data_IF_613146700857
#
_entry.id   IF_613146700857
#
_cell.length_a   1.000
_cell.length_b   1.000
_cell.length_c   1.000
_cell.angle_alpha   90.00
_cell.angle_beta   90.00
_cell.angle_gamma   90.00
#
_symmetry.space_group_name_H-M   'P 1'
#
loop_
_entity.id
_entity.type
_entity.pdbx_description
1 polymer ?
#
# COMPACT_ATOMS: atom_id res chain seq x y z
N UNK A 1 -1.83 -6.18 -4.59
CA UNK A 1 -1.32 -7.31 -5.70
C UNK A 1 -0.20 -6.76 -7.00
N UNK A 2 0.56 -7.40 -6.59
CA UNK A 2 1.80 -7.10 -7.41
C UNK A 2 0.95 -6.76 -8.85
N UNK A 3 1.94 -5.82 -9.74
CA UNK A 3 2.15 -6.05 -11.17
C UNK A 3 3.25 -6.76 -11.41
N UNK A 4 2.58 -7.74 -11.63
CA UNK A 4 4.21 -8.86 -12.24
C UNK A 4 4.25 -8.86 -13.63
N UNK A 5 3.56 -8.45 -14.48
CA UNK A 5 4.47 -7.68 -15.87
C UNK A 5 5.26 -6.24 -15.63
N UNK A 6 4.88 -5.32 -14.48
CA UNK A 6 6.32 -4.61 -14.63
C UNK A 6 7.60 -5.20 -13.98
N UNK A 7 7.03 -6.01 -12.61
CA UNK A 7 8.24 -6.97 -12.01
C UNK A 7 8.85 -7.35 -13.02
N UNK A 8 8.26 -8.26 -13.95
CA UNK A 8 9.09 -8.87 -15.11
C UNK A 8 9.86 -7.82 -15.68
N UNK A 9 9.38 -6.99 -16.33
CA UNK A 9 10.21 -5.85 -17.19
C UNK A 9 11.28 -5.32 -16.62
N UNK A 10 11.34 -4.98 -14.79
CA UNK A 10 12.02 -3.74 -14.19
C UNK A 10 13.55 -5.11 -14.17
N UNK A 11 13.33 -6.34 -13.63
CA UNK A 11 14.45 -7.35 -13.82
C UNK A 11 14.52 -8.40 -14.89
N UNK A 12 14.43 -7.57 -16.07
CA UNK A 12 15.21 -7.68 -17.20
C UNK A 12 16.43 -8.16 -17.03
N UNK A 13 17.68 -8.09 -16.86
CA UNK A 13 18.69 -7.79 -16.34
C UNK A 13 18.84 -9.63 -15.65
N UNK A 14 18.17 -9.88 -15.00
CA UNK A 14 17.92 -11.16 -13.63
C UNK A 14 17.40 -12.52 -14.43
N UNK A 15 16.80 -12.33 -15.50
CA UNK A 15 15.85 -13.27 -16.28
C UNK A 15 17.25 -14.28 -16.47
N UNK A 16 16.72 -15.68 -16.37
CA UNK A 16 17.35 -16.62 -17.02
C UNK A 16 16.79 -17.48 -17.78
N UNK A 17 17.64 -17.81 -19.07
CA UNK A 17 16.98 -18.76 -20.11
C UNK A 17 16.44 -19.90 -19.76
N UNK A 18 15.41 -20.31 -19.99
CA UNK A 18 15.25 -21.70 -19.97
C UNK A 18 14.85 -22.87 -20.51
N UNK A 19 15.39 -24.16 -20.44
CA UNK A 19 15.46 -24.81 -21.43
C UNK A 19 14.03 -25.67 -21.58
N UNK A 20 13.27 -25.48 -20.42
CA UNK A 20 11.63 -26.25 -20.56
C UNK A 20 11.17 -25.91 -21.70
N UNK A 21 10.53 -27.62 -22.45
CA UNK A 21 10.37 -27.24 -23.81
C UNK A 21 9.18 -27.36 -24.11
N UNK A 22 7.95 -27.01 -23.28
CA UNK A 22 7.03 -26.87 -23.44
C UNK A 22 6.69 -25.32 -23.94
N UNK A 23 5.43 -25.51 -25.33
CA UNK A 23 4.50 -24.32 -25.62
C UNK A 23 4.10 -23.61 -24.68
N UNK A 24 3.49 -24.40 -23.87
CA UNK A 24 2.10 -23.35 -23.05
C UNK A 24 2.71 -22.98 -21.73
N UNK A 25 2.92 -22.24 -21.50
CA UNK A 25 3.72 -21.33 -19.91
C UNK A 25 2.26 -21.73 -18.53
N UNK A 26 1.54 -21.97 -18.95
CA UNK A 26 0.02 -22.47 -17.93
C UNK A 26 0.47 -23.55 -17.36
N UNK A 27 1.17 -25.03 -17.77
CA UNK A 27 1.25 -26.09 -18.15
C UNK A 27 2.66 -26.56 -16.94
N UNK A 28 2.98 -26.07 -16.62
CA UNK A 28 4.64 -26.19 -16.03
C UNK A 28 4.61 -26.32 -14.84
N UNK A 29 3.08 -26.93 -13.84
CA UNK A 29 3.54 -26.85 -12.61
C UNK A 29 4.14 -28.21 -11.81
N UNK A 30 4.50 -29.25 -12.50
CA UNK A 30 4.58 -30.12 -12.40
C UNK A 30 6.44 -29.95 -12.85
N UNK A 31 6.60 -29.48 -13.35
CA UNK A 31 8.34 -29.10 -13.92
C UNK A 31 8.86 -28.09 -13.17
N UNK A 32 7.93 -27.31 -12.71
CA UNK A 32 8.47 -26.20 -11.82
C UNK A 32 8.28 -26.66 -10.09
N UNK A 33 7.46 -27.63 -10.16
CA UNK A 33 7.05 -27.93 -8.32
C UNK A 33 6.32 -27.17 -8.07
N UNK A 34 6.09 -26.14 -8.65
CA UNK A 34 5.01 -25.23 -8.34
C UNK A 34 3.73 -25.21 -8.05
N UNK A 35 2.83 -24.42 -7.75
CA UNK A 35 1.48 -24.44 -8.54
C UNK A 35 1.37 -23.20 -9.02
N UNK A 36 0.81 -23.05 -10.22
CA UNK A 36 0.09 -22.02 -11.20
C UNK A 36 -1.06 -20.87 -10.21
N UNK A 37 -0.15 -19.70 -9.68
CA UNK A 37 -0.73 -18.65 -9.33
C UNK A 37 -1.87 -17.66 -10.21
N UNK A 38 -0.97 -17.49 -11.54
CA UNK A 38 -1.71 -16.48 -12.25
C UNK A 38 -1.34 -17.18 -13.68
N UNK A 39 -1.92 -17.50 -14.93
CA UNK A 39 -2.44 -17.43 -15.63
C UNK A 39 -1.85 -16.67 -16.69
N UNK A 40 -0.84 -16.70 -17.64
CA UNK A 40 -0.47 -15.94 -18.82
C UNK A 40 -1.75 -15.77 -19.38
N UNK A 41 -2.29 -14.40 -20.26
CA UNK A 41 -3.36 -14.32 -20.92
C UNK A 41 -3.12 -14.77 -22.28
N UNK A 42 -1.94 -13.80 -22.75
CA UNK A 42 -0.96 -14.22 -23.82
C UNK A 42 0.54 -13.99 -24.26
N UNK A 43 1.12 -13.97 -25.31
CA UNK A 43 2.41 -14.28 -25.07
C UNK A 43 3.48 -13.16 -25.20
N UNK A 44 2.69 -11.79 -24.36
CA UNK A 44 3.05 -10.55 -23.62
C UNK A 44 3.41 -10.69 -22.28
N UNK A 45 1.76 -11.42 -21.68
CA UNK A 45 1.75 -11.62 -20.36
C UNK A 45 2.63 -12.98 -19.66
N UNK A 46 3.15 -12.63 -18.15
CA UNK A 46 3.73 -13.40 -17.56
C UNK A 46 2.74 -14.56 -17.23
N UNK A 47 3.22 -16.22 -16.75
CA UNK A 47 2.66 -16.82 -16.25
C UNK A 47 3.51 -16.92 -14.85
N UNK A 48 2.62 -16.86 -13.74
CA UNK A 48 2.87 -16.86 -12.44
C UNK A 48 3.06 -18.11 -11.22
N UNK A 49 3.49 -18.54 -11.17
CA UNK A 49 3.68 -19.87 -10.30
C UNK A 49 4.59 -19.48 -9.07
N UNK A 50 4.13 -20.20 -8.17
CA UNK A 50 4.09 -19.81 -6.89
C UNK A 50 4.74 -21.85 -5.82
N UNK A 51 5.44 -21.06 -5.29
CA UNK A 51 6.25 -21.95 -4.16
C UNK A 51 6.33 -21.54 -2.82
N UNK A 52 6.41 -22.39 -1.59
CA UNK A 52 5.88 -21.60 -0.17
C UNK A 52 7.19 -20.37 -0.27
N UNK A 53 8.10 -20.29 -0.76
CA UNK A 53 9.12 -19.25 -0.22
C UNK A 53 9.13 -18.20 -1.77
N UNK A 54 8.98 -18.69 -2.85
CA UNK A 54 9.22 -17.57 -4.09
C UNK A 54 8.36 -17.76 -4.78
N UNK A 55 7.62 -16.76 -5.53
CA UNK A 55 7.49 -16.88 -6.88
C UNK A 55 8.43 -17.42 -8.21
N UNK A 56 7.65 -17.65 -9.05
CA UNK A 56 8.75 -18.34 -10.44
C UNK A 56 7.27 -17.51 -11.42
N UNK A 57 8.05 -16.40 -12.31
CA UNK A 57 7.61 -15.88 -13.36
C UNK A 57 8.18 -16.36 -14.69
N UNK A 58 7.30 -16.90 -15.30
CA UNK A 58 8.00 -17.15 -16.78
C UNK A 58 7.55 -16.16 -17.82
N UNK A 59 8.07 -15.57 -19.06
CA UNK A 59 7.54 -15.20 -20.47
C UNK A 59 8.78 -14.86 -21.41
N UNK A 60 7.76 -15.17 -22.81
CA UNK A 60 8.41 -15.21 -24.07
C UNK A 60 9.09 -13.77 -24.43
N UNK A 61 10.36 -13.85 -24.16
CA UNK A 61 10.89 -12.79 -24.73
C UNK A 61 12.51 -13.13 -25.00
N UNK A 62 12.70 -13.25 -26.69
CA UNK A 62 14.07 -14.36 -26.89
C UNK A 62 13.95 -15.43 -26.81
N UNK A 63 12.92 -16.32 -26.30
CA UNK A 63 13.24 -17.20 -26.28
C UNK A 63 12.09 -17.53 -24.55
N UNK A 64 12.24 -18.40 -24.06
CA UNK A 64 11.58 -18.76 -22.81
C UNK A 64 12.30 -18.36 -21.53
N UNK A 65 12.09 -17.54 -21.07
CA UNK A 65 12.68 -16.81 -20.04
C UNK A 65 12.02 -16.79 -18.62
N UNK A 66 13.07 -17.05 -17.03
CA UNK A 66 12.47 -17.23 -16.08
C UNK A 66 12.84 -16.68 -14.95
N UNK A 67 12.03 -15.87 -14.53
CA UNK A 67 12.78 -14.81 -12.53
C UNK A 67 11.91 -15.74 -11.90
N UNK A 68 13.07 -15.56 -10.79
CA UNK A 68 12.80 -16.30 -9.73
C UNK A 68 12.63 -15.09 -8.72
N UNK A 69 11.66 -14.96 -7.64
CA UNK A 69 11.36 -13.87 -6.91
C UNK A 69 11.27 -14.39 -5.57
N UNK A 70 12.25 -14.07 -4.63
CA UNK A 70 11.41 -14.60 -2.69
C UNK A 70 10.36 -13.86 -2.31
N UNK A 71 9.33 -14.55 -1.97
CA UNK A 71 8.68 -13.43 -0.99
C UNK A 71 8.78 -12.88 -0.09
N UNK A 72 9.72 -12.97 0.90
CA UNK A 72 10.43 -11.94 1.61
C UNK A 72 11.22 -10.67 1.00
N UNK A 73 11.56 -10.64 -0.05
CA UNK A 73 12.15 -9.47 -0.75
C UNK A 73 10.36 -8.58 -1.18
N UNK A 74 9.13 -9.25 -1.58
CA UNK A 74 8.13 -8.09 -1.53
C UNK A 74 7.61 -7.69 -0.63
N UNK A 75 7.91 -6.47 -0.35
CA UNK A 75 7.42 -5.92 0.97
C UNK A 75 7.84 -4.14 0.50
N UNK A 76 6.90 -3.43 0.84
CA UNK A 76 6.54 -2.51 0.76
C UNK A 76 6.93 -1.45 2.51
N UNK A 77 7.25 -0.11 2.11
CA UNK A 77 7.47 0.32 3.12
C UNK A 77 6.25 1.64 3.43
N UNK A 78 5.96 1.90 4.27
CA UNK A 78 4.72 3.37 4.18
C UNK A 78 5.60 4.61 5.36
N UNK A 79 5.56 5.81 5.13
CA UNK A 79 6.06 6.52 6.30
C UNK A 79 5.38 7.29 6.48
N UNK A 80 5.02 7.84 7.86
CA UNK A 80 3.76 8.90 8.28
C UNK A 80 3.89 9.49 9.26
N UNK A 81 4.13 11.00 8.94
CA UNK A 81 4.25 11.69 10.20
C UNK A 81 3.01 11.79 11.11
N UNK A 82 3.14 11.75 12.28
CA UNK A 82 1.86 12.37 13.43
C UNK A 82 2.52 13.24 14.38
N UNK A 83 1.62 13.86 14.14
CA UNK A 83 1.54 15.41 14.75
C UNK A 83 0.59 15.36 15.69
N UNK A 84 -0.39 14.55 16.11
CA UNK A 84 -1.40 14.41 16.67
C UNK A 84 -1.00 12.99 18.18
N UNK A 85 -2.24 13.53 19.22
CA UNK A 85 -1.73 12.36 20.16
C UNK A 85 -2.92 11.23 19.63
N UNK A 86 -2.49 10.07 19.14
CA UNK A 86 -3.73 9.03 18.94
C UNK A 86 -3.54 7.73 19.83
N UNK A 87 -2.84 7.95 21.12
CA UNK A 87 -2.84 7.28 22.35
C UNK A 87 -2.26 5.84 22.28
N UNK A 88 -1.15 5.80 21.31
CA UNK A 88 -0.15 5.19 21.06
C UNK A 88 1.11 4.89 22.04
N UNK A 89 1.04 5.83 23.04
CA UNK A 89 2.08 5.86 24.09
C UNK A 89 3.31 6.47 23.75
N UNK A 90 3.47 7.30 22.19
CA UNK A 90 4.57 7.86 22.09
C UNK A 90 4.28 9.59 21.74
N UNK A 91 4.47 10.83 22.09
CA UNK A 91 4.29 11.58 22.46
C UNK A 91 4.46 12.44 21.03
N UNK A 92 3.85 12.73 20.20
CA UNK A 92 4.10 13.82 18.68
C UNK A 92 5.16 14.96 18.72
N UNK A 93 5.57 15.36 17.74
CA UNK A 93 5.51 14.35 16.56
C UNK A 93 6.51 13.43 16.75
N UNK A 94 6.14 12.09 15.62
CA UNK A 94 7.09 11.28 15.63
C UNK A 94 6.83 10.53 14.18
N UNK A 95 7.82 9.70 13.99
CA UNK A 95 7.74 9.24 12.49
C UNK A 95 7.56 7.81 12.86
N UNK A 96 6.22 7.35 11.99
CA UNK A 96 5.86 5.73 12.00
C UNK A 96 6.42 5.54 10.70
N UNK A 97 6.68 3.92 10.70
CA UNK A 97 7.10 2.99 9.52
C UNK A 97 6.31 2.07 9.73
N UNK A 98 5.57 1.61 8.46
CA UNK A 98 4.10 0.45 8.29
C UNK A 98 5.00 0.06 7.34
N UNK A 99 5.65 -1.31 7.64
CA UNK A 99 6.64 -2.57 6.99
C UNK A 99 5.38 -3.75 6.31
N UNK A 100 5.02 -3.91 5.26
CA UNK A 100 3.94 -4.75 4.89
C UNK A 100 4.34 -5.62 3.69
N UNK A 101 4.64 -6.93 4.19
CA UNK A 101 4.98 -8.14 3.16
C UNK A 101 3.91 -8.39 2.06
N UNK A 102 3.66 -8.13 1.10
CA UNK A 102 2.50 -7.74 0.30
C UNK A 102 2.58 -9.36 -0.31
N UNK A 103 3.18 -10.53 -0.15
CA UNK A 103 2.98 -11.51 -0.83
C UNK A 103 2.66 -12.56 0.46
N UNK A 104 3.31 -12.59 1.99
CA UNK A 104 3.11 -13.36 2.91
C UNK A 104 1.71 -12.59 3.74
N UNK A 105 1.59 -11.52 3.76
CA UNK A 105 0.27 -10.46 4.60
C UNK A 105 1.26 -10.26 5.68
N UNK A 106 2.36 -10.51 6.52
CA UNK A 106 2.87 -9.87 7.27
C UNK A 106 2.72 -8.76 7.73
N UNK A 107 2.60 -8.22 8.62
CA UNK A 107 2.71 -6.17 8.80
C UNK A 107 3.62 -6.14 9.81
N UNK A 108 4.31 -5.37 10.07
CA UNK A 108 4.82 -4.26 11.18
C UNK A 108 5.01 -2.92 11.16
N UNK A 109 5.16 -2.44 12.80
CA UNK A 109 4.93 -1.11 12.88
C UNK A 109 6.13 -0.79 13.44
N UNK A 110 7.01 0.13 13.10
CA UNK A 110 8.30 1.12 13.81
C UNK A 110 8.05 2.26 14.18
N UNK A 111 8.43 2.51 15.46
CA UNK A 111 7.78 4.55 15.82
C UNK A 111 9.35 5.04 16.18
N UNK A 112 9.66 6.71 15.73
CA UNK A 112 10.91 7.33 16.05
C UNK A 112 10.45 8.33 16.49
N UNK A 113 10.81 8.97 17.71
CA UNK A 113 10.69 10.16 17.87
C UNK A 113 10.97 11.40 17.07
N UNK A 114 10.52 12.32 16.67
CA UNK A 114 10.87 13.21 15.87
C UNK A 114 11.50 14.52 16.77
N UNK A 115 12.83 15.35 16.39
CA UNK A 115 12.88 16.33 17.03
C UNK A 115 13.99 17.25 16.39
N UNK A 116 14.28 18.33 16.70
CA UNK A 116 15.06 19.25 16.40
C UNK A 116 16.50 19.13 17.15
N UNK A 117 17.82 19.15 16.31
CA UNK A 117 19.14 19.23 17.01
C UNK A 117 18.86 21.20 17.15
N UNK A 118 20.18 21.70 18.17
CA UNK A 118 20.06 23.17 17.93
C UNK A 118 20.58 23.52 16.69
N UNK A 119 21.15 23.32 15.45
CA UNK A 119 21.62 23.59 14.51
C UNK A 119 20.33 23.39 13.53
N UNK A 120 19.04 23.10 13.94
CA UNK A 120 17.65 23.25 13.18
C UNK A 120 17.72 21.74 12.11
N UNK A 121 18.46 20.68 12.67
CA UNK A 121 18.57 19.32 11.98
C UNK A 121 17.43 18.55 12.44
N UNK A 122 16.94 18.13 11.65
CA UNK A 122 15.64 17.09 12.23
C UNK A 122 16.50 15.41 12.81
N UNK A 123 15.91 15.10 13.50
CA UNK A 123 16.39 13.98 14.34
C UNK A 123 15.19 13.19 14.24
N UNK A 124 15.97 11.87 14.00
CA UNK A 124 14.69 10.87 14.46
C UNK A 124 15.03 9.47 15.84
N UNK A 125 15.09 9.53 16.64
CA UNK A 125 15.64 8.85 17.61
C UNK A 125 16.94 9.54 18.31
N UNK A 126 17.21 10.73 17.68
CA UNK A 126 18.43 11.46 18.52
C UNK A 126 19.55 11.16 17.05
N UNK A 127 19.20 10.52 16.03
CA UNK A 127 20.13 10.42 15.31
C UNK A 127 19.44 10.97 13.85
N UNK A 128 20.68 11.99 12.57
CA UNK A 128 20.35 12.95 11.81
C UNK A 128 19.15 12.08 10.70
N UNK A 129 18.11 12.26 10.65
CA UNK A 129 17.19 12.04 9.66
C UNK A 129 17.43 12.23 7.87
N UNK A 130 18.40 11.28 7.82
CA UNK A 130 18.32 11.81 6.29
C UNK A 130 17.90 10.83 5.87
N UNK A 131 17.47 10.87 3.85
CA UNK A 131 17.49 9.40 3.09
C UNK A 131 18.47 8.23 2.80
N UNK A 132 19.74 9.23 2.85
CA UNK A 132 21.14 8.23 3.33
C UNK A 132 21.68 7.77 4.41
N UNK A 133 20.52 7.59 5.60
CA UNK A 133 20.50 6.86 6.90
C UNK A 133 19.55 6.31 7.31
N UNK A 134 19.54 5.18 7.22
CA UNK A 134 18.53 4.39 7.73
C UNK A 134 18.32 4.41 9.69
N UNK A 135 17.86 4.70 9.75
CA UNK A 135 17.55 4.34 11.18
C UNK A 135 17.67 3.06 11.41
N UNK A 136 18.00 2.50 12.79
CA UNK A 136 17.96 1.10 13.32
C UNK A 136 16.27 0.29 13.51
N UNK A 137 15.78 0.16 12.10
CA UNK A 137 14.63 0.03 12.36
C UNK A 137 14.37 -1.63 12.86
N UNK A 138 13.90 -2.08 14.07
CA UNK A 138 13.74 -3.23 14.18
C UNK A 138 12.47 -3.61 14.07
N UNK A 139 12.22 -5.00 13.31
CA UNK A 139 10.69 -5.97 13.35
C UNK A 139 10.98 -7.43 13.44
N UNK A 140 11.52 -7.52 14.94
CA UNK A 140 11.35 -8.70 15.14
C UNK A 140 10.63 -10.14 15.20
N UNK A 141 9.36 -9.72 14.60
CA UNK A 141 8.25 -10.20 14.77
C UNK A 141 7.96 -10.87 13.41
N UNK A 142 8.65 -10.46 12.62
CA UNK A 142 8.51 -10.41 10.89
C UNK A 142 9.64 -11.17 10.27
N UNK A 143 9.34 -12.55 9.93
CA UNK A 143 10.80 -13.35 9.50
C UNK A 143 11.33 -13.22 8.33
N UNK A 144 10.50 -12.36 7.40
CA UNK A 144 11.17 -11.83 5.80
C UNK A 144 12.56 -10.78 6.50
N UNK A 145 12.45 -10.27 7.45
CA UNK A 145 13.24 -9.14 8.26
C UNK A 145 14.76 -9.75 8.27
N UNK A 146 14.53 -10.75 9.12
CA UNK A 146 15.71 -11.48 9.57
C UNK A 146 16.54 -11.97 8.26
N UNK A 147 16.23 -11.15 6.91
CA UNK A 147 17.19 -11.80 5.65
C UNK A 147 18.71 -10.99 5.61
N UNK A 148 19.70 -11.52 5.11
CA UNK A 148 20.62 -10.93 4.91
C UNK A 148 20.63 -9.82 3.95
N UNK A 149 19.78 -9.58 3.36
CA UNK A 149 19.84 -8.73 1.75
C UNK A 149 18.22 -7.37 2.29
N UNK A 150 17.67 -8.30 3.69
CA UNK A 150 16.52 -6.72 3.90
C UNK A 150 16.99 -5.48 4.12
N UNK A 151 18.10 -5.12 4.78
CA UNK A 151 18.44 -3.93 5.34
C UNK A 151 18.93 -2.96 4.14
N UNK A 152 19.64 -3.21 2.95
CA UNK A 152 19.87 -3.08 1.64
C UNK A 152 18.23 -2.56 0.75
N UNK A 153 17.26 -3.94 1.13
CA UNK A 153 16.42 -3.05 0.45
C UNK A 153 15.38 -2.24 1.18
N UNK A 154 15.58 -1.75 2.10
CA UNK A 154 14.72 -1.14 3.12
C UNK A 154 15.49 -0.13 3.12
N UNK A 155 16.76 0.53 3.02
CA UNK A 155 17.36 1.20 2.64
C UNK A 155 17.11 2.44 1.13
N UNK A 156 16.60 1.19 0.16
CA UNK A 156 16.54 1.52 -0.78
C UNK A 156 14.80 2.40 -0.47
N UNK A 157 13.73 1.69 -0.08
CA UNK A 157 12.62 2.24 0.16
C UNK A 157 12.54 3.54 0.77
N UNK A 158 13.13 3.11 2.45
CA UNK A 158 13.62 4.64 2.97
C UNK A 158 14.29 5.71 2.40
N UNK A 159 15.20 5.66 1.51
CA UNK A 159 15.04 7.40 0.95
C UNK A 159 14.04 7.47 -0.02
N UNK A 160 13.19 6.55 -0.50
CA UNK A 160 12.08 6.73 -1.94
C UNK A 160 11.10 7.38 -0.75
N UNK A 161 10.62 7.05 0.49
CA UNK A 161 9.37 7.76 1.38
C UNK A 161 10.01 8.29 2.43
N UNK A 162 11.19 8.48 2.89
CA UNK A 162 11.55 9.26 3.65
C UNK A 162 11.90 10.96 3.03
N UNK A 163 11.91 10.91 1.49
CA UNK A 163 12.23 11.79 0.62
C UNK A 163 10.55 12.55 0.39
N UNK A 164 9.77 11.89 0.10
CA UNK A 164 8.23 12.09 -0.32
C UNK A 164 7.67 12.77 1.39
N UNK A 165 8.33 12.30 2.13
CA UNK A 165 7.66 12.81 3.73
C UNK A 165 8.55 13.96 4.11
N UNK A 166 9.40 14.60 3.70
CA UNK A 166 10.76 15.46 4.33
C UNK A 166 9.42 16.70 4.31
N UNK A 167 8.73 17.44 3.45
CA UNK A 167 7.84 18.32 3.57
C UNK A 167 6.80 18.83 4.54
N UNK A 168 6.19 17.12 5.07
CA UNK A 168 5.41 17.18 6.26
C UNK A 168 6.11 16.95 7.54
N UNK A 169 7.26 16.51 7.57
CA UNK A 169 8.43 16.00 8.28
C UNK A 169 9.04 17.59 9.44
N UNK A 170 9.40 18.68 7.83
CA UNK A 170 9.68 20.13 8.44
C UNK A 170 8.57 20.99 8.59
N UNK A 171 7.07 20.67 8.37
CA UNK A 171 6.31 21.12 8.54
C UNK A 171 5.85 20.54 10.14
N UNK A 172 6.02 19.59 10.64
CA UNK A 172 5.50 19.19 11.84
C UNK A 172 7.15 19.68 13.11
N UNK A 173 7.98 19.72 12.79
CA UNK A 173 9.24 20.39 13.20
C UNK A 173 9.48 22.08 13.51
N UNK A 174 8.69 22.34 12.61
CA UNK A 174 8.94 23.92 12.71
C UNK A 174 7.64 24.81 13.34
N UNK A 175 6.84 23.88 14.01
CA UNK A 175 5.19 24.30 14.58
C UNK A 175 5.91 24.84 15.98
N UNK A 176 7.32 24.39 16.86
CA UNK A 176 7.39 24.71 17.72
C UNK A 176 8.14 26.24 18.20
N UNK A 177 7.98 26.96 17.09
CA UNK A 177 8.14 28.40 17.64
C UNK A 177 7.78 29.37 17.17
N UNK A 178 6.30 29.17 17.56
CA UNK A 178 5.52 30.40 17.52
C UNK A 178 3.75 29.96 18.04
N UNK A 179 3.53 29.86 19.46
CA UNK A 179 2.46 29.66 20.16
C UNK A 179 1.76 31.60 19.90
N UNK A 180 1.66 31.86 18.72
CA UNK A 180 1.31 33.00 17.86
C UNK A 180 1.76 33.31 16.18
N UNK A 181 1.04 32.36 15.38
CA UNK A 181 0.75 32.49 13.89
C UNK A 181 -0.99 32.41 14.21
N UNK A 182 -1.41 33.85 13.48
CA UNK A 182 -2.85 33.25 12.98
C UNK A 182 -2.97 32.08 12.08
N UNK A 183 -4.02 32.08 12.13
CA UNK A 183 -4.27 30.99 11.12
C UNK A 183 -4.46 31.57 9.70
N UNK A 184 -3.07 31.40 9.12
CA UNK A 184 -3.06 32.07 7.58
C UNK A 184 -3.10 30.88 7.07
N UNK A 185 -4.64 30.76 6.80
CA UNK A 185 -4.85 28.96 6.11
C UNK A 185 -4.07 29.31 4.87
N UNK A 186 -3.81 28.16 4.13
CA UNK A 186 -3.31 28.13 2.46
C UNK A 186 -3.67 29.22 1.75
N UNK A 187 -2.98 30.06 0.78
CA UNK A 187 -3.15 30.81 -0.03
C UNK A 187 -4.45 30.48 -1.04
N UNK A 188 -5.06 31.22 -1.20
CA UNK A 188 -6.19 30.19 -1.76
C UNK A 188 -6.10 29.91 -3.17
N UNK A 189 -5.25 30.40 -3.80
CA UNK A 189 -4.97 29.93 -5.05
C UNK A 189 -3.54 27.84 -4.82
N UNK A 190 -3.44 28.31 -3.82
CA UNK A 190 -2.39 26.79 -3.72
C UNK A 190 -3.61 25.99 -2.54
N UNK A 191 -4.54 26.11 -2.36
CA UNK A 191 -5.59 25.28 -1.45
C UNK A 191 -6.67 24.50 -2.93
N UNK A 192 -6.95 25.82 -3.92
CA UNK A 192 -7.75 25.42 -4.74
C UNK A 192 -6.88 24.58 -5.73
N UNK A 193 -5.44 24.35 -5.99
CA UNK A 193 -4.26 23.75 -6.63
C UNK A 193 -4.61 21.79 -6.17
N UNK A 194 -4.85 22.57 -4.60
CA UNK A 194 -4.96 20.75 -3.90
C UNK A 194 -6.34 20.17 -3.84
N UNK A 195 -6.88 21.37 -4.14
CA UNK A 195 -8.39 20.35 -4.24
C UNK A 195 -8.40 19.86 -5.89
N UNK A 196 -8.19 20.65 -6.86
CA UNK A 196 -8.25 20.46 -8.18
C UNK A 196 -7.63 19.29 -8.47
N UNK A 197 -6.46 19.01 -7.75
CA UNK A 197 -5.37 17.25 -7.48
C UNK A 197 -6.65 16.48 -6.75
N UNK A 198 -6.79 16.36 -5.98
CA UNK A 198 -7.52 15.70 -4.88
C UNK A 198 -8.79 15.03 -5.85
N UNK A 199 -9.54 15.94 -6.51
CA UNK A 199 -10.69 15.61 -7.07
C UNK A 199 -10.29 14.92 -8.64
N UNK A 200 -8.91 15.24 -9.27
CA UNK A 200 -8.71 14.50 -10.15
C UNK A 200 -8.59 13.02 -10.01
N UNK A 201 -7.45 12.78 -8.45
CA UNK A 201 -7.06 11.75 -8.26
C UNK A 201 -8.21 10.61 -7.70
N UNK A 202 -9.46 11.81 -7.45
CA UNK A 202 -10.87 10.94 -6.47
C UNK A 202 -11.82 10.32 -8.04
N UNK A 203 -11.41 11.02 -9.07
CA UNK A 203 -12.05 10.57 -10.39
C UNK A 203 -11.32 9.45 -11.29
N UNK A 204 -10.35 9.49 -11.01
CA UNK A 204 -9.21 8.08 -11.51
C UNK A 204 -9.98 6.85 -10.55
N UNK A 205 -9.73 7.14 -9.48
CA UNK A 205 -9.81 5.79 -8.47
C UNK A 205 -11.07 5.75 -8.85
N UNK A 206 -11.97 6.63 -9.08
CA UNK A 206 -14.15 5.89 -9.19
C UNK A 206 -13.96 5.44 -10.24
N UNK A 207 -12.98 5.62 -11.37
CA UNK A 207 -12.92 4.93 -12.95
C UNK A 207 -12.39 3.43 -12.43
N UNK A 208 -11.40 3.39 -11.80
CA UNK A 208 -10.64 1.76 -11.29
C UNK A 208 -12.04 1.17 -10.32
N UNK A 209 -12.61 1.56 -9.34
CA UNK A 209 -13.66 1.18 -8.67
C UNK A 209 -14.58 0.41 -9.88
N UNK A 210 -15.63 1.33 -10.16
CA UNK A 210 -16.29 1.08 -11.35
C UNK A 210 -15.82 -0.61 -12.26
N UNK A 211 -14.70 -0.61 -12.59
CA UNK A 211 -14.28 -2.03 -13.30
C UNK A 211 -13.67 -3.31 -12.11
N UNK A 212 -13.99 -2.96 -10.55
CA UNK A 212 -13.78 -3.90 -9.90
C UNK A 212 -15.12 -4.21 -9.17
N UNK A 213 -16.29 -3.30 -8.97
CA UNK A 213 -17.51 -3.65 -8.08
C UNK A 213 -18.28 -3.57 -9.46
N UNK A 214 -19.05 -4.55 -9.06
CA UNK A 214 -20.86 -4.30 -9.60
C UNK A 214 -21.69 -3.07 -9.25
N UNK A 215 -22.54 -2.76 -9.70
CA UNK A 215 -23.57 -1.73 -9.47
C UNK A 215 -24.27 -2.16 -8.58
N UNK A 216 -24.65 -3.57 -8.02
CA UNK A 216 -25.31 -3.65 -7.32
C UNK A 216 -24.55 -4.17 -5.94
N UNK A 217 -23.22 -4.47 -6.14
CA UNK A 217 -21.72 -4.08 -5.12
C UNK A 217 -22.02 -2.93 -5.02
N UNK A 218 -21.87 -1.87 -5.46
CA UNK A 218 -21.59 -0.83 -5.16
C UNK A 218 -23.23 -0.30 -4.46
N UNK A 219 -24.32 -0.13 -4.82
CA UNK A 219 -24.81 0.05 -4.24
C UNK A 219 -25.87 -0.22 -2.45
N UNK A 220 -25.26 -1.87 -2.47
CA UNK A 220 -25.38 -2.17 -1.48
C UNK A 220 -23.94 -1.75 -0.48
N UNK A 221 -23.05 -1.60 -0.81
CA UNK A 221 -21.84 -1.00 0.26
C UNK A 221 -22.56 1.26 0.28
N UNK A 222 -23.23 1.59 -0.81
CA UNK A 222 -23.68 2.71 -0.56
C UNK A 222 -25.35 2.40 0.60
N UNK A 223 -25.62 1.62 0.93
CA UNK A 223 -26.67 1.49 1.78
C UNK A 223 -26.34 1.50 3.11
N UNK A 224 -25.37 0.44 3.13
CA UNK A 224 -24.01 -0.10 4.71
C UNK A 224 -23.53 1.49 5.06
N UNK A 225 -23.30 2.02 4.59
CA UNK A 225 -22.51 3.43 4.92
C UNK A 225 -23.54 4.67 4.79
N UNK A 226 -25.08 3.84 4.82
CA UNK A 226 -25.98 5.41 5.01
C UNK A 226 -25.90 5.55 6.81
N UNK A 227 -25.53 7.13 6.42
CA UNK A 227 -25.67 7.53 8.44
C UNK A 227 -24.23 7.15 8.67
N UNK A 228 -22.94 6.72 8.79
CA UNK A 228 -21.81 6.61 8.98
C UNK A 228 -21.16 7.90 8.56
N UNK A 229 -20.66 8.97 9.23
CA UNK A 229 -19.53 10.12 9.67
C UNK A 229 -18.16 10.00 8.94
N UNK A 230 -17.67 10.26 8.43
CA UNK A 230 -16.19 10.22 7.47
C UNK A 230 -15.15 11.85 8.68
N UNK A 231 -15.51 11.78 9.72
CA UNK A 231 -15.27 13.11 10.15
C UNK A 231 -13.40 13.55 10.03
N UNK A 232 -12.81 12.43 9.67
CA UNK A 232 -11.15 12.63 9.56
C UNK A 232 -10.93 11.39 8.03
N UNK A 233 -9.65 12.16 7.95
CA UNK A 233 -9.08 11.58 6.90
C UNK A 233 -8.47 9.94 7.33
N UNK A 234 -7.94 9.60 8.23
CA UNK A 234 -7.77 8.56 9.16
C UNK A 234 -9.65 7.71 9.15
N UNK A 235 -10.48 8.24 9.11
CA UNK A 235 -12.11 6.82 9.33
C UNK A 235 -12.09 6.75 8.18
N UNK A 236 -11.46 6.91 7.15
CA UNK A 236 -11.55 6.36 5.70
C UNK A 236 -10.97 5.29 5.34
N UNK A 237 -10.12 5.06 6.75
CA UNK A 237 -9.58 3.27 6.55
C UNK A 237 -10.40 2.18 6.96
N UNK A 238 -10.17 1.15 5.96
CA UNK A 238 -10.56 0.10 6.79
C UNK A 238 -11.94 0.01 6.59
N UNK A 239 -12.44 0.40 5.19
CA UNK A 239 -14.17 0.49 5.56
C UNK A 239 -14.61 -0.86 5.15
N UNK A 240 -13.84 -2.14 4.85
CA UNK A 240 -14.55 -2.95 5.06
C UNK A 240 -15.37 -4.14 6.66
N UNK A 241 -14.54 -3.25 7.65
CA UNK A 241 -14.94 -3.30 8.83
C UNK A 241 -16.23 -3.11 9.29
N UNK A 242 -16.19 -1.79 8.68
CA UNK A 242 -17.81 -1.37 8.52
C UNK A 242 -19.09 -1.96 8.24
N UNK A 243 -18.50 -2.70 6.83
CA UNK A 243 -19.45 -3.17 5.78
C UNK A 243 -19.91 -5.30 6.38
N UNK A 244 -18.34 -5.49 6.74
CA UNK A 244 -18.79 -6.77 7.66
C UNK A 244 -19.48 -6.86 8.79
N UNK A 245 -19.22 -5.78 10.04
CA UNK A 245 -20.13 -5.69 10.85
C UNK A 245 -21.63 -5.58 10.35
N UNK A 246 -22.06 -4.85 9.43
CA UNK A 246 -23.58 -4.50 9.06
C UNK A 246 -24.00 -5.53 8.49
N UNK A 247 -23.22 -6.35 7.52
CA UNK A 247 -23.93 -7.28 7.14
C UNK A 247 -23.78 -8.53 7.62
N UNK A 248 -23.75 -8.89 8.72
CA UNK A 248 -23.76 -9.78 10.16
C UNK A 248 -25.24 -9.57 10.86
N UNK A 249 -25.77 -7.96 10.80
CA UNK A 249 -26.78 -7.30 11.63
C UNK A 249 -28.10 -7.50 10.72
N UNK A 250 -27.88 -7.27 9.86
CA UNK A 250 -29.05 -6.77 8.53
C UNK A 250 -28.99 -7.57 7.23
N UNK A 251 -28.66 -9.05 7.08
CA UNK A 251 -28.39 -9.66 5.75
C UNK A 251 -29.00 -9.15 4.42
N UNK A 252 -28.17 -7.91 4.17
CA UNK A 252 -28.83 -6.61 3.06
C UNK A 252 -29.07 -7.43 1.30
N UNK A 253 -27.38 -8.38 1.84
CA UNK A 253 -26.52 -9.12 0.46
C UNK A 253 -27.82 -9.91 -0.24
N UNK A 254 -28.83 -9.82 0.40
CA UNK A 254 -29.87 -11.56 -0.40
C UNK A 254 -31.03 -10.57 -1.23
N UNK A 255 -31.05 -9.34 -0.43
CA UNK A 255 -32.30 -8.81 -1.75
C UNK A 255 -31.09 -8.00 -2.95
N UNK A 256 -29.77 -7.59 -2.27
CA UNK A 256 -28.76 -7.50 -3.92
C UNK A 256 -28.54 -8.61 -4.81
N UNK A 257 -28.47 -9.48 -4.16
CA UNK A 257 -27.82 -10.94 -4.65
C UNK A 257 -26.25 -10.85 -5.26
N UNK A 258 -25.68 -10.61 -3.94
CA UNK A 258 -24.56 -10.26 -3.85
C UNK A 258 -23.62 -10.75 -2.92
N UNK A 259 -22.67 -11.75 -3.75
CA UNK A 259 -21.62 -12.47 -2.70
C UNK A 259 -20.94 -11.88 -1.67
N UNK A 260 -21.51 -11.53 -0.68
CA UNK A 260 -21.39 -10.65 0.44
C UNK A 260 -19.43 -11.47 1.27
N UNK A 261 -19.25 -12.45 0.77
CA UNK A 261 -17.61 -12.91 1.18
C UNK A 261 -16.71 -12.23 -0.19
N UNK A 262 -17.03 -12.63 -1.30
CA UNK A 262 -16.38 -12.31 -2.43
C UNK A 262 -16.54 -10.41 -2.14
N UNK A 263 -17.51 -10.08 -2.22
CA UNK A 263 -17.39 -8.44 -1.64
C UNK A 263 -16.72 -7.71 -0.56
N UNK A 264 -16.77 -8.82 0.45
CA UNK A 264 -15.50 -8.15 1.78
C UNK A 264 -14.07 -8.69 1.18
N UNK A 265 -14.04 -9.76 0.69
CA UNK A 265 -12.55 -9.79 0.14
C UNK A 265 -11.80 -8.51 -0.94
N UNK A 266 -13.03 -8.29 -1.67
CA UNK A 266 -12.34 -7.01 -2.91
C UNK A 266 -11.92 -5.40 -1.85
N UNK A 267 -12.98 -5.67 -0.90
CA UNK A 267 -12.82 -4.64 0.30
C UNK A 267 -11.73 -4.31 0.90
N UNK A 268 -10.99 -5.94 1.43
CA UNK A 268 -9.61 -5.99 2.27
C UNK A 268 -9.02 -5.40 1.06
N UNK A 269 -9.12 -5.42 0.01
CA UNK A 269 -7.83 -5.22 -1.45
C UNK A 269 -7.82 -3.82 -1.75
N UNK A 270 -8.48 -2.55 -1.17
CA UNK A 270 -8.75 -1.54 -1.60
C UNK A 270 -7.46 -1.49 -0.86
N UNK A 271 -6.58 0.01 -1.64
CA UNK A 271 -5.88 1.17 -1.20
C UNK A 271 -6.44 1.97 -0.51
N UNK A 272 -5.51 2.46 0.56
CA UNK A 272 -6.13 3.90 0.91
C UNK A 272 -6.92 4.98 -0.12
N UNK A 273 -6.48 5.12 -1.06
CA UNK A 273 -6.84 6.09 -2.03
C UNK A 273 -8.30 5.36 -2.72
N UNK A 274 -8.63 4.57 -2.56
CA UNK A 274 -9.40 3.76 -3.24
C UNK A 274 -10.45 3.93 -2.24
N UNK A 275 -10.61 3.75 -0.89
CA UNK A 275 -11.40 3.62 -0.08
C UNK A 275 -11.62 5.24 0.47
N UNK A 276 -10.93 5.86 -0.02
CA UNK A 276 -11.35 7.56 0.05
C UNK A 276 -12.07 8.10 -0.91
N UNK A 277 -11.66 7.40 -2.31
CA UNK A 277 -12.60 7.41 -3.42
C UNK A 277 -14.22 6.86 -3.91
N UNK A 278 -14.24 5.96 -2.90
CA UNK A 278 -15.12 5.21 -2.92
C UNK A 278 -15.97 5.62 -1.96
N UNK A 279 -15.82 6.38 -0.04
CA UNK A 279 -16.14 7.29 0.36
C UNK A 279 -16.76 8.91 -0.45
N UNK A 280 -16.10 9.29 -0.98
CA UNK A 280 -16.17 10.94 -1.69
C UNK A 280 -17.52 10.48 -3.05
N UNK A 281 -17.22 9.06 -3.72
CA UNK A 281 -18.19 8.29 -4.67
C UNK A 281 -19.98 8.50 -4.03
N UNK A 282 -19.37 7.83 -2.49
CA UNK A 282 -20.94 7.57 -1.58
C UNK A 282 -22.14 8.93 -1.59
N UNK A 283 -20.73 9.66 -1.17
CA UNK A 283 -21.41 11.29 -0.60
C UNK A 283 -22.11 12.36 -2.07
N UNK A 284 -21.74 12.19 -2.69
CA UNK A 284 -21.84 12.43 -4.29
C UNK A 284 -23.30 12.01 -4.93
N UNK A 285 -24.19 10.92 -4.53
CA UNK A 285 -24.83 10.19 -4.86
C UNK A 285 -26.13 10.44 -4.13
#
# INVERSE_FOLDING_TARGET
MYDWNALWHENAGFRTGSDLTQEDLNGLEDALSATLFKAARDETDVAVYETPDRFILLGYQDGLQMLEVAKHTLFDLTLRVVTEDEGQGMAPPYLEALIDNLATGESGEWRGVLTLNPDGIALVNGQALSPELLPDMLFPELAFTQTPHFRDQLAGRWREELTAELPMIEAALSGGADEGSADVGLPPARMQQIYDRYAEMVRREQANLSRVFTDAELQLVAALFKGVTFESAASCRGLWLVVEAQLIDQEPDRELQVDALALLEKMKGLSYAQEVALIEGLLAS
#
